data_IF_190321691869
#
_entry.id   IF_190321691869
#
_cell.length_a   1.000
_cell.length_b   1.000
_cell.length_c   1.000
_cell.angle_alpha   90.00
_cell.angle_beta   90.00
_cell.angle_gamma   90.00
#
_symmetry.space_group_name_H-M   'P 1'
#
loop_
_entity.id
_entity.type
_entity.pdbx_description
1 polymer ?
#
# COMPACT_ATOMS: atom_id res chain seq x y z
N UNK A 1 5.47 -11.79 -13.97
CA UNK A 1 4.17 -10.74 -13.74
C UNK A 1 2.94 -11.67 -14.09
N UNK A 2 2.05 -11.46 -13.89
CA UNK A 2 0.47 -11.97 -14.45
C UNK A 2 -0.35 -11.32 -14.14
N UNK A 3 -0.72 -11.18 -15.90
CA UNK A 3 -1.56 -9.98 -16.70
C UNK A 3 -3.11 -11.06 -16.74
N UNK A 4 -3.51 -10.24 -15.67
CA UNK A 4 -5.48 -10.46 -15.63
C UNK A 4 -5.55 -10.32 -13.83
N UNK A 5 -6.45 -11.46 -13.94
CA UNK A 5 -7.18 -11.71 -12.45
C UNK A 5 -6.09 -12.83 -11.72
N UNK A 6 -6.55 -12.64 -10.32
CA UNK A 6 -5.31 -13.45 -9.63
C UNK A 6 -6.00 -13.80 -8.55
N UNK A 7 -6.41 -14.63 -7.19
CA UNK A 7 -6.96 -15.17 -6.51
C UNK A 7 -6.27 -14.40 -5.07
N UNK A 8 -6.42 -13.06 -4.99
CA UNK A 8 -5.96 -12.00 -4.30
C UNK A 8 -5.48 -13.00 -2.76
N UNK A 9 -6.49 -13.52 -1.78
CA UNK A 9 -6.84 -13.66 -0.87
C UNK A 9 -5.82 -15.21 -0.92
N UNK A 10 -5.87 -15.73 -1.95
CA UNK A 10 -5.22 -17.36 -2.01
C UNK A 10 -3.44 -16.72 -1.72
N UNK A 11 -3.01 -15.58 -2.44
CA UNK A 11 -1.33 -15.28 -2.36
C UNK A 11 -1.51 -14.97 -1.03
N UNK A 12 -1.77 -13.56 -0.58
CA UNK A 12 -2.17 -13.57 0.89
C UNK A 12 -2.18 -14.08 2.23
N UNK A 13 -2.51 -15.04 2.22
CA UNK A 13 -2.14 -16.53 3.13
C UNK A 13 -1.27 -17.04 2.73
N UNK A 14 -0.15 -16.50 2.00
CA UNK A 14 0.74 -17.38 1.81
C UNK A 14 2.42 -16.97 2.87
N UNK A 15 3.17 -17.82 3.37
CA UNK A 15 4.37 -17.41 4.20
C UNK A 15 5.33 -16.66 3.61
N UNK A 16 5.23 -16.97 2.53
CA UNK A 16 5.91 -16.39 1.31
C UNK A 16 5.84 -14.94 1.02
N UNK A 17 4.71 -14.19 1.32
CA UNK A 17 4.54 -12.71 0.90
C UNK A 17 4.82 -11.87 2.08
N UNK A 18 5.97 -11.21 1.84
CA UNK A 18 6.19 -9.80 2.90
C UNK A 18 5.75 -8.69 2.75
N UNK A 19 4.37 -8.60 1.99
CA UNK A 19 3.93 -7.15 1.53
C UNK A 19 2.75 -7.23 0.79
N UNK A 20 2.24 -6.01 0.72
CA UNK A 20 0.85 -5.79 -0.43
C UNK A 20 0.67 -4.33 -0.67
N UNK A 21 1.56 -3.84 -2.08
CA UNK A 21 1.27 -3.09 -2.06
C UNK A 21 -0.13 -2.22 -3.04
N UNK A 22 -0.77 -1.67 -2.10
CA UNK A 22 -1.95 -1.38 -2.21
C UNK A 22 -1.94 0.06 -2.16
N UNK A 23 -3.44 0.50 -3.34
CA UNK A 23 -3.88 1.90 -3.47
C UNK A 23 -4.38 2.15 -2.09
N UNK A 24 -4.85 1.21 -1.02
CA UNK A 24 -5.28 1.44 0.06
C UNK A 24 -6.99 1.66 -0.08
N UNK A 25 -7.77 1.08 -1.15
CA UNK A 25 -9.35 1.05 -1.01
C UNK A 25 -9.42 -0.11 0.14
N UNK A 26 -10.17 0.41 0.47
CA UNK A 26 -10.92 -0.28 2.20
C UNK A 26 -10.77 -1.58 2.27
N UNK A 27 -11.63 -2.34 0.82
CA UNK A 27 -11.26 -3.75 0.67
C UNK A 27 -9.95 -4.32 0.80
N UNK A 28 -8.76 -4.02 0.28
CA UNK A 28 -7.69 -4.21 0.27
C UNK A 28 -7.04 -4.31 1.56
N UNK A 29 -7.57 -3.23 2.30
CA UNK A 29 -6.74 -3.08 3.52
C UNK A 29 -7.33 -4.19 4.25
N UNK A 30 -8.28 -4.70 4.64
CA UNK A 30 -9.23 -5.70 5.33
C UNK A 30 -8.56 -6.48 4.97
N UNK A 31 -8.73 -7.19 4.01
CA UNK A 31 -7.93 -8.25 3.61
C UNK A 31 -6.02 -8.38 3.65
N UNK A 32 -5.60 -7.57 3.91
CA UNK A 32 -4.50 -7.31 4.75
C UNK A 32 -4.45 -7.61 5.64
N UNK A 33 -4.75 -7.01 6.76
CA UNK A 33 -5.14 -7.05 8.12
C UNK A 33 -5.89 -8.71 8.62
N UNK A 34 -6.81 -9.20 8.09
CA UNK A 34 -6.71 -10.33 8.06
C UNK A 34 -5.80 -11.83 7.40
N UNK A 35 -4.72 -11.07 7.33
CA UNK A 35 -3.65 -11.93 6.86
C UNK A 35 -2.11 -11.55 7.81
N UNK A 36 -2.21 -10.57 8.19
CA UNK A 36 -1.42 -9.98 8.94
C UNK A 36 -0.23 -9.53 7.56
N UNK A 37 -0.49 -9.01 6.68
CA UNK A 37 0.22 -8.69 5.63
C UNK A 37 1.05 -7.36 5.71
N UNK A 38 1.63 -6.53 5.70
CA UNK A 38 1.70 -5.31 6.08
C UNK A 38 1.79 -4.76 4.92
N UNK A 39 1.42 -3.67 4.36
CA UNK A 39 0.97 -2.45 3.32
C UNK A 39 1.81 -1.41 3.27
N UNK A 40 2.00 -1.36 2.12
CA UNK A 40 3.17 -0.28 1.41
C UNK A 40 2.26 0.39 0.71
N UNK A 41 1.69 1.75 1.09
CA UNK A 41 0.44 2.34 0.91
C UNK A 41 0.75 3.45 -0.60
N UNK A 42 0.07 3.29 -1.72
CA UNK A 42 -0.11 4.31 -2.65
C UNK A 42 -1.38 5.26 -2.67
N UNK A 43 -1.56 5.85 -2.38
CA UNK A 43 -3.05 6.30 -2.23
C UNK A 43 -3.05 6.93 -3.84
N UNK A 44 -4.31 6.65 -4.36
CA UNK A 44 -4.36 7.66 -5.80
C UNK A 44 -5.65 8.90 -5.90
N UNK A 45 -6.67 8.39 -5.15
CA UNK A 45 -7.93 9.44 -4.87
C UNK A 45 -9.04 9.04 -4.03
N UNK A 46 -9.16 9.98 -3.38
CA UNK A 46 -10.67 9.98 -2.59
C UNK A 46 -10.33 9.64 -0.94
N UNK A 47 -10.98 8.47 -0.74
CA UNK A 47 -10.81 8.22 0.91
C UNK A 47 -9.60 7.62 1.34
N UNK A 48 -8.59 6.90 -0.24
CA UNK A 48 -7.40 6.34 0.20
C UNK A 48 -6.52 6.82 0.54
N UNK A 49 -6.68 8.30 0.67
CA UNK A 49 -5.44 9.16 1.09
C UNK A 49 -5.81 9.22 2.61
N UNK A 50 -7.10 9.08 3.39
CA UNK A 50 -7.42 8.79 4.91
C UNK A 50 -7.20 7.37 5.36
N UNK A 51 -7.78 6.42 4.42
CA UNK A 51 -6.95 5.36 5.28
C UNK A 51 -5.97 4.72 5.50
N UNK A 52 -4.67 5.09 5.14
CA UNK A 52 -3.17 5.19 5.48
C UNK A 52 -2.87 5.84 6.54
N UNK A 53 -3.48 6.55 7.23
CA UNK A 53 -3.40 7.84 8.18
C UNK A 53 -3.47 6.96 9.34
N UNK A 54 -4.66 6.37 9.43
CA UNK A 54 -5.42 5.41 10.28
C UNK A 54 -4.48 4.28 10.28
N UNK A 55 -4.10 3.82 9.53
CA UNK A 55 -3.39 2.05 9.38
C UNK A 55 -1.79 2.41 9.70
N UNK A 56 -1.62 3.66 9.28
CA UNK A 56 -0.02 4.08 9.85
C UNK A 56 0.15 4.77 11.42
N UNK A 57 -1.17 4.97 11.99
CA UNK A 57 -0.45 6.21 13.30
C UNK A 57 -1.12 5.12 14.02
N UNK A 58 -2.46 4.11 14.06
CA UNK A 58 -3.30 3.43 15.38
C UNK A 58 -2.95 1.86 15.04
N UNK A 59 -2.45 1.60 13.93
CA UNK A 59 -2.58 -0.27 14.09
C UNK A 59 -1.30 -0.71 13.80
N UNK A 60 -0.20 0.06 13.22
CA UNK A 60 1.24 0.36 13.02
C UNK A 60 1.26 -1.14 11.83
N UNK A 61 0.45 -1.39 11.49
CA UNK A 61 0.06 -2.31 9.68
C UNK A 61 0.84 -1.79 8.68
N UNK A 62 1.22 -0.28 8.41
CA UNK A 62 1.58 -0.21 7.28
C UNK A 62 2.78 0.34 6.92
N UNK A 63 3.19 0.27 6.11
CA UNK A 63 4.33 1.75 6.01
C UNK A 63 4.21 2.85 4.52
N UNK A 64 4.82 3.99 4.56
CA UNK A 64 4.51 4.87 3.61
C UNK A 64 5.18 5.27 2.46
N UNK A 65 4.93 5.02 1.53
CA UNK A 65 5.53 4.65 0.41
C UNK A 65 5.73 6.22 -0.64
N UNK A 66 4.11 6.92 -0.35
CA UNK A 66 3.94 8.12 -0.82
C UNK A 66 2.94 9.02 -0.19
N UNK A 67 2.86 10.11 -0.13
CA UNK A 67 1.93 11.16 0.81
C UNK A 67 1.13 11.73 -0.28
N UNK A 68 1.85 12.52 -1.51
CA UNK A 68 1.36 13.41 -2.29
C UNK A 68 0.88 12.63 -3.55
N UNK A 69 -0.49 12.53 -3.66
CA UNK A 69 -1.14 12.73 -4.62
C UNK A 69 -2.06 13.96 -4.44
N UNK A 70 -1.26 15.16 -4.80
CA UNK A 70 -1.63 16.47 -5.24
C UNK A 70 -3.31 16.39 -5.23
N UNK A 71 -3.97 17.11 -4.74
CA UNK A 71 -5.64 16.87 -5.26
C UNK A 71 -6.08 17.94 -6.66
N UNK A 72 -4.75 18.84 -6.62
CA UNK A 72 -4.77 19.22 -8.27
C UNK A 72 -4.80 18.49 -9.16
N UNK A 73 -3.74 17.99 -9.17
CA UNK A 73 -3.05 16.80 -10.25
C UNK A 73 -4.59 15.46 -10.17
N UNK A 74 -5.34 15.08 -9.51
CA UNK A 74 -6.33 14.41 -10.08
C UNK A 74 -7.40 15.16 -10.41
N UNK A 75 -7.61 16.06 -10.44
CA UNK A 75 -8.72 17.02 -10.73
C UNK A 75 -7.90 17.01 -12.17
N UNK A 76 -7.09 17.27 -12.78
CA UNK A 76 -6.26 17.27 -14.06
C UNK A 76 -6.31 16.14 -14.69
N UNK A 77 -6.62 14.89 -13.95
CA UNK A 77 -6.77 13.41 -14.63
C UNK A 77 -5.01 12.54 -14.58
N UNK A 78 -4.36 13.43 -14.14
CA UNK A 78 -2.64 13.55 -13.86
C UNK A 78 -2.13 12.96 -12.73
N UNK A 79 -2.16 11.47 -12.98
CA UNK A 79 -1.69 10.80 -11.49
C UNK A 79 0.08 10.88 -11.19
N UNK A 80 0.75 11.68 -10.49
CA UNK A 80 2.50 11.82 -10.08
C UNK A 80 2.76 10.56 -10.78
N UNK A 81 3.57 10.50 -11.16
CA UNK A 81 4.73 9.29 -11.56
C UNK A 81 5.76 9.63 -9.80
N UNK A 82 6.20 8.64 -9.43
CA UNK A 82 6.46 7.90 -8.20
C UNK A 82 8.10 7.30 -9.14
N UNK A 83 9.25 7.83 -8.49
CA UNK A 83 10.34 7.14 -9.22
C UNK A 83 10.74 5.88 -8.60
N UNK A 84 11.07 5.03 -9.60
CA UNK A 84 11.78 3.70 -8.70
C UNK A 84 12.51 3.72 -7.33
N UNK A 85 13.10 5.00 -7.15
CA UNK A 85 14.00 5.13 -6.12
C UNK A 85 13.42 5.41 -5.09
N UNK A 86 12.04 6.15 -5.24
CA UNK A 86 11.24 6.59 -3.98
C UNK A 86 10.48 5.18 -3.73
N UNK A 87 10.33 4.17 -4.67
CA UNK A 87 9.44 3.10 -4.27
C UNK A 87 10.29 1.85 -3.40
N UNK A 88 11.42 1.94 -3.85
CA UNK A 88 12.88 1.48 -3.35
C UNK A 88 13.06 1.66 -1.62
N UNK A 89 12.98 2.83 -1.38
CA UNK A 89 13.44 3.62 -0.24
C UNK A 89 11.81 3.07 0.95
N UNK A 90 10.71 3.29 0.01
CA UNK A 90 9.76 2.87 0.44
C UNK A 90 9.26 1.44 0.94
N UNK A 91 9.99 0.32 0.36
CA UNK A 91 10.02 -0.92 0.57
C UNK A 91 10.61 -1.49 1.95
N UNK A 92 12.17 -0.91 1.74
CA UNK A 92 13.28 -0.91 2.67
C UNK A 92 12.93 -0.43 3.75
N UNK A 93 12.17 0.19 4.06
CA UNK A 93 11.60 0.65 5.66
C UNK A 93 10.39 -0.38 5.91
N UNK A 94 9.94 -1.05 5.00
CA UNK A 94 9.27 -2.32 5.28
C UNK A 94 10.23 -3.44 5.88
N UNK A 95 10.82 -3.11 5.03
CA UNK A 95 11.79 -4.73 5.69
C UNK A 95 12.53 -4.30 6.85
N UNK A 96 12.66 -3.34 6.71
CA UNK A 96 13.88 -3.37 8.46
C UNK A 96 13.24 -3.29 9.65
N UNK A 97 11.24 -2.98 9.53
CA UNK A 97 10.71 -2.80 10.62
C UNK A 97 10.21 -4.48 11.07
N UNK A 98 10.46 -5.26 9.85
CA UNK A 98 9.47 -6.18 10.60
C UNK A 98 10.31 -7.39 11.24
N UNK A 99 11.41 -6.97 12.27
CA UNK A 99 12.06 -7.75 13.24
C UNK A 99 11.12 -7.45 14.33
N UNK A 100 9.80 -8.38 14.69
CA UNK A 100 8.87 -8.29 15.41
C UNK A 100 8.09 -9.41 15.83
#
# INVERSE_FOLDING_TARGET
MVSGWVRQLAMLSRPAMGGLVSHCGWNSVLESIGYGVPIPTWPIYAEQQENPFQLVRKLVLAVKITLDCDQQSCSAGGARMVSAAEIERGMNKEVDGGRM
#
